data_IF_187933024487
#
_entry.id   IF_187933024487
#
_cell.length_a   1.000
_cell.length_b   1.000
_cell.length_c   1.000
_cell.angle_alpha   90.00
_cell.angle_beta   90.00
_cell.angle_gamma   90.00
#
_symmetry.space_group_name_H-M   'P 1'
#
loop_
_entity.id
_entity.type
_entity.pdbx_description
1 polymer ?
#
# COMPACT_ATOMS: atom_id res chain seq x y z
N UNK A 1 -6.81 13.52 37.22
CA UNK A 1 -6.08 14.25 36.37
C UNK A 1 -6.94 13.52 35.09
N UNK A 2 -8.17 14.49 34.59
CA UNK A 2 -8.87 14.23 32.74
C UNK A 2 -7.78 13.45 32.14
N UNK A 3 -7.25 12.02 31.87
CA UNK A 3 -6.29 11.88 30.84
C UNK A 3 -6.94 12.47 29.70
N UNK A 4 -6.18 13.53 29.06
CA UNK A 4 -6.33 14.40 27.87
C UNK A 4 -6.54 13.29 26.27
N UNK A 5 -7.10 13.36 25.41
CA UNK A 5 -7.28 12.57 24.59
C UNK A 5 -5.58 12.74 23.78
N UNK A 6 -5.96 11.35 23.28
CA UNK A 6 -4.26 10.98 22.91
C UNK A 6 -3.96 12.38 21.45
N UNK A 7 -2.90 12.60 21.41
CA UNK A 7 -2.79 13.41 20.48
C UNK A 7 -2.27 12.64 19.41
N UNK A 8 -2.40 12.95 17.98
CA UNK A 8 -2.16 12.56 16.91
C UNK A 8 -1.68 13.13 15.70
N UNK A 9 -0.60 13.45 15.03
CA UNK A 9 0.31 13.78 14.15
C UNK A 9 -0.24 13.31 12.47
N UNK A 10 -0.51 13.71 12.02
CA UNK A 10 -1.75 13.27 10.59
C UNK A 10 -0.62 13.26 9.40
N UNK A 11 0.06 12.86 8.57
CA UNK A 11 0.88 13.34 7.98
C UNK A 11 0.15 12.64 6.27
N UNK A 12 -0.06 13.93 5.68
CA UNK A 12 -0.53 14.07 4.09
C UNK A 12 0.30 15.19 3.20
N UNK A 13 0.29 14.94 2.03
CA UNK A 13 0.62 15.79 1.39
C UNK A 13 -0.71 16.33 0.16
N UNK A 14 -1.49 17.59 1.07
CA UNK A 14 -3.16 18.10 0.20
C UNK A 14 -2.83 18.38 -0.76
N UNK A 15 -1.75 18.70 -1.53
CA UNK A 15 -1.72 19.02 -2.76
C UNK A 15 -1.72 18.08 -3.58
N UNK A 16 -1.47 17.28 -3.38
CA UNK A 16 -1.04 15.76 -4.31
C UNK A 16 -1.74 15.80 -5.28
N UNK A 17 -1.88 15.83 -6.30
CA UNK A 17 -3.18 15.47 -7.41
C UNK A 17 -2.85 14.27 -8.42
N UNK A 18 -2.90 13.00 -8.60
CA UNK A 18 -3.13 12.21 -9.77
C UNK A 18 -3.97 11.79 -10.61
N UNK A 19 -3.99 11.66 -11.75
CA UNK A 19 -5.21 11.55 -12.47
C UNK A 19 -6.31 12.21 -12.75
N UNK A 20 -5.90 13.02 -12.27
CA UNK A 20 -7.58 13.95 -11.67
C UNK A 20 -8.66 13.70 -10.50
N UNK A 21 -7.42 13.06 -9.23
CA UNK A 21 -8.26 12.66 -8.22
C UNK A 21 -7.23 13.44 -6.81
N UNK A 22 -7.85 13.33 -6.29
CA UNK A 22 -7.48 14.43 -5.35
C UNK A 22 -7.26 13.34 -3.44
N UNK A 23 -5.68 12.63 -4.23
CA UNK A 23 -5.76 11.80 -2.72
C UNK A 23 -6.15 12.52 -1.18
N UNK A 24 -5.76 13.52 -1.07
CA UNK A 24 -5.98 13.83 0.53
C UNK A 24 -7.46 13.73 0.50
N UNK A 25 -8.43 13.88 -0.23
CA UNK A 25 -9.93 14.01 -0.18
C UNK A 25 -10.12 12.93 1.10
N UNK A 26 -9.92 11.90 0.85
CA UNK A 26 -9.95 10.37 1.69
C UNK A 26 -9.12 10.91 3.19
N UNK A 27 -8.27 11.71 3.73
CA UNK A 27 -6.88 12.01 4.52
C UNK A 27 -8.13 12.90 5.28
N UNK A 28 -8.95 13.84 4.33
CA UNK A 28 -9.40 15.00 4.84
C UNK A 28 -11.39 14.55 5.78
N UNK A 29 -11.35 13.58 5.47
CA UNK A 29 -12.81 13.19 5.40
C UNK A 29 -12.24 11.93 6.86
N UNK A 30 -10.93 11.49 6.90
CA UNK A 30 -10.67 10.27 7.79
C UNK A 30 -10.47 11.36 9.23
N UNK A 31 -9.49 12.52 8.59
CA UNK A 31 -9.16 13.56 9.81
C UNK A 31 -9.93 14.05 10.43
N UNK A 32 -11.60 14.62 10.20
CA UNK A 32 -12.43 14.93 10.16
C UNK A 32 -13.74 13.83 11.51
N UNK A 33 -13.29 12.81 10.98
CA UNK A 33 -13.56 11.55 12.11
C UNK A 33 -13.05 11.08 13.11
N UNK A 34 -11.51 11.23 13.42
CA UNK A 34 -11.07 10.85 14.03
C UNK A 34 -10.95 12.01 15.01
N UNK A 35 -11.27 13.30 15.32
CA UNK A 35 -11.05 14.73 15.92
C UNK A 35 -12.10 13.95 16.78
N UNK A 36 -12.81 13.29 17.01
CA UNK A 36 -13.80 12.88 17.81
C UNK A 36 -13.65 12.09 19.41
N UNK A 37 -12.04 11.63 18.67
CA UNK A 37 -11.45 10.64 19.89
C UNK A 37 -9.97 11.06 19.54
N UNK A 38 -9.73 12.03 19.08
CA UNK A 38 -7.89 12.44 19.24
C UNK A 38 -8.00 14.04 19.21
N UNK A 39 -7.02 14.32 19.64
CA UNK A 39 -6.33 15.84 19.48
C UNK A 39 -5.37 15.94 18.07
N UNK A 40 -5.65 16.30 17.19
CA UNK A 40 -5.65 15.90 15.69
C UNK A 40 -4.49 16.92 14.86
N UNK A 41 -3.71 17.02 14.25
CA UNK A 41 -3.01 17.81 13.70
C UNK A 41 -2.53 17.17 12.63
N UNK A 42 -2.50 18.14 11.15
CA UNK A 42 -2.16 17.03 9.83
C UNK A 42 -1.11 18.08 9.30
N UNK A 43 -0.20 17.73 8.79
CA UNK A 43 1.31 18.42 8.78
C UNK A 43 1.46 17.67 7.03
N UNK A 44 2.22 18.64 6.59
CA UNK A 44 2.97 18.46 5.39
C UNK A 44 4.71 17.23 5.50
N UNK A 45 4.68 15.95 4.60
CA UNK A 45 5.60 15.07 4.80
C UNK A 45 7.26 15.48 5.07
N UNK A 46 7.36 16.87 4.52
CA UNK A 46 8.57 17.72 4.81
C UNK A 46 8.42 18.24 6.87
N UNK A 47 7.85 18.24 7.16
CA UNK A 47 7.25 18.52 8.55
C UNK A 47 7.51 17.87 9.49
N UNK A 48 6.91 16.72 8.72
CA UNK A 48 6.76 15.09 9.78
C UNK A 48 7.58 14.89 11.11
N UNK A 49 8.99 14.93 10.77
CA UNK A 49 10.60 14.98 11.36
C UNK A 49 10.49 15.96 12.90
N UNK A 50 9.80 17.05 12.25
CA UNK A 50 10.30 18.59 13.02
C UNK A 50 9.39 18.40 13.93
N UNK A 51 7.97 17.96 13.71
CA UNK A 51 6.64 17.90 14.67
C UNK A 51 6.60 16.30 15.16
N UNK A 52 7.17 15.32 15.19
CA UNK A 52 7.12 13.99 15.83
C UNK A 52 6.54 13.70 16.81
N UNK A 53 7.99 14.28 17.79
CA UNK A 53 8.06 14.15 19.13
C UNK A 53 7.18 15.19 19.97
N UNK A 54 6.38 15.99 19.16
CA UNK A 54 5.14 16.78 20.15
C UNK A 54 3.84 15.55 20.63
N UNK A 55 3.47 14.45 19.93
CA UNK A 55 2.28 13.79 19.81
C UNK A 55 2.55 12.44 20.53
N UNK A 56 1.35 11.44 20.56
CA UNK A 56 1.72 10.21 21.14
C UNK A 56 1.71 8.90 20.17
N UNK A 57 1.09 9.39 18.90
CA UNK A 57 1.43 8.74 17.25
C UNK A 57 1.40 9.78 16.13
N UNK A 58 2.10 9.13 15.17
CA UNK A 58 2.25 9.62 13.82
C UNK A 58 1.60 8.39 13.10
N UNK A 59 0.49 9.19 12.11
CA UNK A 59 -0.23 8.29 10.64
C UNK A 59 0.69 8.61 9.79
N UNK A 60 1.23 8.02 9.01
CA UNK A 60 1.77 8.28 7.87
C UNK A 60 0.69 7.92 7.07
N UNK A 61 0.44 9.09 5.70
CA UNK A 61 -0.56 8.80 4.77
C UNK A 61 -0.32 9.65 3.40
N UNK A 62 1.24 9.81 2.89
CA UNK A 62 1.87 10.74 2.36
C UNK A 62 1.05 10.22 0.84
N UNK A 63 0.06 11.14 1.14
CA UNK A 63 -0.55 11.38 -0.26
C UNK A 63 -0.32 11.54 -1.43
N UNK A 64 0.35 10.23 -2.22
CA UNK A 64 0.91 10.58 -3.28
C UNK A 64 2.72 9.52 -2.97
N UNK A 65 3.41 9.80 -4.12
CA UNK A 65 4.27 8.78 -4.20
C UNK A 65 5.28 9.44 -2.98
N UNK A 66 6.19 8.38 -2.19
CA UNK A 66 7.14 9.31 -1.30
C UNK A 66 8.10 8.93 -2.04
N UNK A 67 8.26 8.91 -3.70
CA UNK A 67 9.68 9.26 -4.50
C UNK A 67 9.39 10.97 -4.10
N UNK A 68 8.17 12.01 -4.63
CA UNK A 68 8.50 13.17 -3.92
C UNK A 68 9.47 13.49 -3.25
N UNK A 69 9.32 12.65 -1.60
CA UNK A 69 10.04 12.94 -0.22
C UNK A 69 11.50 12.33 0.42
N UNK A 70 11.82 11.41 -0.67
CA UNK A 70 12.30 10.19 -0.30
C UNK A 70 12.95 10.51 0.83
N UNK A 71 14.12 11.38 0.84
CA UNK A 71 15.17 11.78 1.22
C UNK A 71 14.58 12.57 2.70
N UNK A 72 13.76 13.06 3.10
CA UNK A 72 13.12 13.33 4.37
C UNK A 72 11.90 11.73 4.70
N UNK A 73 11.38 11.27 4.02
CA UNK A 73 10.89 10.23 4.50
C UNK A 73 11.85 9.34 4.98
N UNK A 74 12.81 9.04 4.43
CA UNK A 74 14.13 7.95 4.72
C UNK A 74 15.04 8.85 6.47
N UNK A 75 15.01 10.15 6.44
CA UNK A 75 15.58 10.96 7.37
C UNK A 75 14.07 10.79 8.83
N UNK A 76 12.98 10.85 8.35
CA UNK A 76 11.64 10.76 9.61
C UNK A 76 11.61 9.03 9.54
N UNK A 77 12.15 8.22 9.09
CA UNK A 77 11.81 6.81 9.01
C UNK A 77 13.25 6.29 10.32
N UNK A 78 14.13 7.06 9.85
CA UNK A 78 15.55 6.80 11.11
C UNK A 78 15.34 7.27 12.32
N UNK A 79 14.98 8.40 12.30
CA UNK A 79 14.93 9.29 13.27
C UNK A 79 13.29 8.72 14.37
N UNK A 80 12.49 8.57 13.44
CA UNK A 80 11.28 7.61 14.78
C UNK A 80 11.88 6.71 15.26
N UNK A 81 12.69 5.65 14.11
CA UNK A 81 12.79 4.82 14.95
C UNK A 81 13.78 4.28 16.20
N UNK A 82 14.79 5.37 16.14
CA UNK A 82 15.44 5.77 16.77
C UNK A 82 15.36 6.11 18.11
N UNK A 83 14.39 7.05 18.17
CA UNK A 83 13.70 8.07 19.21
C UNK A 83 12.44 6.80 19.87
N UNK A 84 11.62 6.15 19.45
CA UNK A 84 10.42 4.96 19.68
C UNK A 84 9.58 5.51 19.38
N UNK A 85 9.11 6.81 18.48
CA UNK A 85 8.21 7.30 18.28
C UNK A 85 7.18 6.24 17.27
N UNK A 86 6.01 6.21 17.99
CA UNK A 86 5.02 5.17 17.71
C UNK A 86 4.28 5.78 16.36
N UNK A 87 4.28 4.91 15.11
CA UNK A 87 4.15 5.55 13.57
C UNK A 87 2.93 4.07 13.31
N UNK A 88 2.07 4.77 12.78
CA UNK A 88 0.51 4.08 11.94
C UNK A 88 0.69 4.53 10.50
N UNK A 89 1.19 3.68 9.70
CA UNK A 89 1.62 1.69 9.38
C UNK A 89 2.79 2.16 10.23
N UNK A 90 3.10 0.68 10.92
CA UNK A 90 4.47 0.63 11.61
C UNK A 90 5.26 0.37 10.56
N UNK A 91 6.93 1.12 10.45
CA UNK A 91 8.04 1.18 10.10
C UNK A 91 8.69 -0.42 9.92
N UNK A 92 8.09 -1.40 9.96
CA UNK A 92 8.77 -2.51 10.06
C UNK A 92 7.70 -3.29 9.15
N UNK A 93 7.42 -2.64 7.75
CA UNK A 93 6.56 -3.43 6.52
C UNK A 93 7.86 -3.84 5.37
N UNK A 94 7.50 -4.90 5.27
CA UNK A 94 8.21 -5.71 3.82
C UNK A 94 7.70 -5.55 2.83
N UNK A 95 6.87 -4.58 2.49
CA UNK A 95 5.85 -4.70 0.92
C UNK A 95 6.20 -3.39 0.14
N UNK A 96 5.53 -2.61 0.02
CA UNK A 96 6.14 -1.16 -0.99
C UNK A 96 6.68 -0.33 -0.43
N UNK A 97 6.92 0.28 1.31
CA UNK A 97 7.77 0.46 2.19
C UNK A 97 9.31 0.21 2.32
N UNK A 98 9.24 -0.99 2.03
CA UNK A 98 10.40 -1.54 1.59
C UNK A 98 11.04 -1.24 0.17
N UNK A 99 10.25 -0.92 -0.87
CA UNK A 99 10.70 -0.99 -2.18
C UNK A 99 9.96 -2.66 -2.70
N UNK A 100 9.42 -2.86 -3.71
CA UNK A 100 8.96 -3.68 -4.80
C UNK A 100 10.26 -5.19 -5.13
N UNK A 101 11.11 -5.17 -3.99
CA UNK A 101 11.86 -5.86 -4.23
C UNK A 101 11.42 -7.64 -3.75
N UNK A 102 10.10 -7.20 -2.70
CA UNK A 102 9.93 -8.43 -2.20
C UNK A 102 9.20 -9.27 -2.79
N UNK A 103 8.95 -8.79 -4.12
CA UNK A 103 8.27 -9.77 -5.09
C UNK A 103 9.17 -10.94 -5.88
N UNK A 104 10.35 -10.74 -5.64
CA UNK A 104 11.20 -11.59 -6.25
C UNK A 104 11.32 -12.45 -4.65
N UNK A 105 11.83 -12.06 -3.65
CA UNK A 105 11.52 -13.37 -2.54
C UNK A 105 9.82 -14.14 -2.31
N UNK A 106 8.92 -13.15 -2.61
CA UNK A 106 7.49 -13.86 -2.67
C UNK A 106 7.78 -15.01 -3.77
N UNK A 107 8.66 -14.90 -5.23
CA UNK A 107 8.32 -15.35 -5.43
C UNK A 107 9.26 -16.80 -5.63
N UNK A 108 10.13 -16.41 -5.18
CA UNK A 108 11.20 -17.76 -4.74
C UNK A 108 11.03 -18.88 -3.70
N UNK A 109 9.83 -17.94 -2.65
CA UNK A 109 9.04 -18.81 -1.76
C UNK A 109 7.87 -19.96 -2.62
N UNK A 110 7.90 -19.63 -4.03
CA UNK A 110 6.28 -20.17 -4.27
C UNK A 110 5.27 -19.75 -3.74
N UNK A 111 4.95 -18.41 -3.41
CA UNK A 111 4.06 -17.87 -3.00
C UNK A 111 3.26 -17.00 -4.41
N UNK A 112 1.51 -17.00 -4.27
CA UNK A 112 0.79 -17.11 -5.47
C UNK A 112 1.61 -15.60 -5.79
N UNK A 113 2.48 -15.21 -6.52
CA UNK A 113 2.34 -13.96 -6.94
C UNK A 113 2.80 -13.86 -8.59
N UNK A 114 2.52 -12.71 -9.33
CA UNK A 114 2.97 -12.45 -10.60
C UNK A 114 5.02 -13.10 -10.72
N UNK A 115 5.03 -14.06 -11.60
CA UNK A 115 6.77 -14.15 -11.77
C UNK A 115 7.79 -13.37 -12.13
N UNK A 116 8.41 -13.11 -10.65
CA UNK A 116 9.21 -11.88 -10.57
C UNK A 116 10.50 -11.80 -10.88
N UNK A 117 11.47 -11.34 -11.70
CA UNK A 117 13.18 -11.19 -11.62
C UNK A 117 13.62 -9.80 -11.70
N UNK A 118 14.86 -9.39 -11.30
CA UNK A 118 15.60 -8.47 -11.51
C UNK A 118 16.88 -8.24 -12.78
N UNK A 119 16.95 -9.57 -12.97
CA UNK A 119 18.35 -9.89 -14.00
C UNK A 119 18.04 -10.26 -15.25
N UNK A 120 18.77 -9.72 -16.30
CA UNK A 120 18.51 -10.41 -17.58
C UNK A 120 18.90 -11.96 -17.75
N UNK A 121 19.87 -12.80 -17.02
CA UNK A 121 19.81 -13.84 -16.74
C UNK A 121 18.86 -15.04 -16.02
N UNK A 122 18.65 -14.51 -15.47
CA UNK A 122 17.22 -15.13 -14.80
C UNK A 122 15.97 -14.86 -15.36
N UNK A 123 15.46 -14.33 -17.09
CA UNK A 123 14.10 -14.16 -17.71
C UNK A 123 14.17 -15.88 -17.92
N UNK A 124 14.93 -16.91 -18.14
CA UNK A 124 14.63 -17.95 -18.41
C UNK A 124 13.63 -18.74 -16.89
N UNK A 125 13.86 -18.20 -16.16
CA UNK A 125 13.00 -19.17 -14.84
C UNK A 125 11.41 -18.42 -14.88
N UNK A 126 11.01 -17.17 -15.92
CA UNK A 126 9.70 -16.65 -16.18
C UNK A 126 9.06 -17.66 -16.82
N UNK A 127 7.40 -17.85 -16.82
CA UNK A 127 6.98 -18.17 -18.45
C UNK A 127 6.91 -17.69 -19.52
N UNK A 128 7.05 -18.65 -20.09
CA UNK A 128 7.68 -18.47 -21.57
C UNK A 128 6.20 -17.15 -22.26
N UNK A 129 6.89 -16.00 -22.82
CA UNK A 129 5.67 -15.83 -23.14
C UNK A 129 6.49 -14.02 -24.36
N UNK A 130 5.64 -13.88 -25.08
CA UNK A 130 6.22 -12.78 -26.11
C UNK A 130 6.41 -11.28 -25.24
N UNK A 131 5.97 -11.26 -24.10
CA UNK A 131 5.65 -9.63 -23.71
C UNK A 131 5.88 -9.66 -22.44
N UNK A 132 6.91 -8.43 -22.06
CA UNK A 132 7.06 -8.70 -20.70
C UNK A 132 6.61 -7.39 -20.13
N UNK A 133 6.37 -7.07 -18.51
CA UNK A 133 6.22 -5.89 -17.78
C UNK A 133 6.86 -5.20 -17.52
N UNK A 134 7.96 -4.05 -17.59
CA UNK A 134 9.23 -3.71 -16.71
C UNK A 134 8.47 -2.73 -15.88
N UNK A 135 8.89 -2.84 -14.41
CA UNK A 135 8.59 -1.82 -13.63
C UNK A 135 9.93 -1.34 -12.38
N UNK A 136 9.54 -0.05 -12.32
CA UNK A 136 11.04 0.72 -11.06
C UNK A 136 10.48 -0.59 -9.81
N UNK A 137 11.95 -0.78 -9.56
CA UNK A 137 11.90 -1.22 -7.97
C UNK A 137 10.96 -0.12 -6.75
N UNK A 138 11.42 0.90 -7.15
CA UNK A 138 10.69 2.06 -6.52
C UNK A 138 9.85 2.56 -7.40
N UNK A 139 8.38 2.60 -7.35
CA UNK A 139 7.49 3.11 -7.81
C UNK A 139 5.88 3.43 -7.52
N UNK A 140 5.68 4.38 -7.42
CA UNK A 140 3.87 3.81 -7.58
C UNK A 140 2.87 4.78 -8.73
N UNK A 141 1.82 4.56 -8.49
CA UNK A 141 0.71 4.98 -9.93
C UNK A 141 1.12 4.47 -11.14
N UNK A 142 1.51 3.38 -11.10
CA UNK A 142 2.30 2.71 -12.45
C UNK A 142 3.28 3.83 -13.24
N UNK A 143 3.65 4.82 -12.75
CA UNK A 143 4.99 5.92 -13.07
C UNK A 143 6.15 4.84 -13.70
N UNK A 144 6.71 4.94 -14.73
CA UNK A 144 7.62 4.05 -15.51
C UNK A 144 7.42 2.61 -15.40
N UNK A 145 6.29 2.25 -15.81
CA UNK A 145 5.93 0.67 -16.09
C UNK A 145 6.14 0.82 -17.59
N UNK A 146 6.45 0.26 -18.27
CA UNK A 146 6.69 0.16 -19.82
C UNK A 146 6.36 -1.30 -20.77
N UNK A 147 6.02 -1.93 -21.15
CA UNK A 147 5.63 -3.04 -21.79
C UNK A 147 6.80 -3.45 -22.67
N UNK A 148 7.57 -4.42 -22.48
CA UNK A 148 8.16 -5.18 -23.68
C UNK A 148 8.75 -5.75 -24.03
N UNK A 149 8.81 -6.24 -25.69
CA UNK A 149 9.13 -7.43 -26.30
C UNK A 149 10.32 -8.32 -26.00
N UNK A 150 9.91 -9.42 -25.88
CA UNK A 150 11.12 -10.66 -25.65
C UNK A 150 12.33 -9.83 -26.16
N UNK A 151 12.57 -9.82 -27.75
CA UNK A 151 13.43 -9.41 -28.03
C UNK A 151 14.55 -7.92 -27.86
N UNK A 152 13.69 -7.20 -27.06
CA UNK A 152 14.02 -6.08 -26.29
C UNK A 152 14.50 -5.95 -25.24
N UNK A 153 14.26 -7.30 -24.17
CA UNK A 153 14.90 -7.28 -22.89
C UNK A 153 16.56 -6.84 -22.50
N UNK A 154 17.09 -7.73 -23.70
CA UNK A 154 18.62 -7.30 -23.36
C UNK A 154 19.11 -5.78 -23.61
N UNK A 155 18.43 -5.16 -24.04
CA UNK A 155 18.66 -3.24 -24.14
C UNK A 155 17.81 -2.91 -22.67
N UNK A 156 17.56 -4.07 -21.84
CA UNK A 156 16.77 -2.93 -20.65
C UNK A 156 18.25 -3.08 -19.55
N UNK A 157 18.26 -1.59 -18.51
CA UNK A 157 18.83 -1.57 -17.95
C UNK A 157 17.87 -2.56 -16.44
N UNK A 158 18.62 -3.46 -16.20
CA UNK A 158 18.03 -3.83 -14.53
C UNK A 158 18.37 -3.68 -13.57
N UNK A 159 19.30 -2.30 -13.57
CA UNK A 159 19.63 -1.85 -12.19
C UNK A 159 18.32 -1.57 -11.49
N UNK A 160 17.26 -0.91 -11.06
CA UNK A 160 16.14 -0.25 -10.37
C UNK A 160 15.06 -1.03 -11.50
N UNK A 161 15.18 -2.18 -11.65
CA UNK A 161 13.85 -2.82 -12.80
C UNK A 161 13.29 -4.17 -11.99
N UNK A 162 12.20 -4.45 -12.04
CA UNK A 162 11.57 -5.60 -11.88
C UNK A 162 11.02 -5.96 -13.11
N UNK A 163 11.10 -7.51 -13.42
CA UNK A 163 10.61 -7.60 -14.87
C UNK A 163 9.59 -9.05 -14.28
N UNK A 164 8.41 -8.97 -15.18
CA UNK A 164 7.55 -9.82 -14.99
C UNK A 164 7.07 -9.89 -16.61
N UNK A 165 6.55 -11.39 -16.82
CA UNK A 165 5.62 -11.87 -17.66
C UNK A 165 4.18 -10.58 -17.61
N UNK A 166 4.05 -10.39 -18.75
CA UNK A 166 2.57 -10.20 -19.33
C UNK A 166 1.41 -11.08 -18.54
N UNK A 167 0.43 -11.00 -17.97
CA UNK A 167 -0.76 -11.84 -17.38
C UNK A 167 -1.80 -10.88 -18.10
N UNK A 168 -2.65 -12.25 -18.73
CA UNK A 168 -4.23 -11.96 -19.21
C UNK A 168 -4.87 -12.28 -18.10
N UNK A 169 -5.31 -11.17 -17.76
CA UNK A 169 -6.25 -11.33 -16.70
C UNK A 169 -7.53 -10.68 -16.93
N UNK A 170 -8.67 -11.29 -15.82
CA UNK A 170 -9.90 -10.71 -16.14
C UNK A 170 -10.25 -9.63 -15.18
N UNK A 171 -10.09 -9.56 -14.54
CA UNK A 171 -9.99 -7.98 -13.07
C UNK A 171 -8.62 -7.75 -12.24
N UNK A 172 -8.90 -6.89 -11.66
CA UNK A 172 -7.54 -7.01 -10.46
C UNK A 172 -8.82 -6.03 -9.66
N UNK A 173 -8.08 -6.53 -8.01
CA UNK A 173 -9.07 -6.66 -7.13
C UNK A 173 -8.16 -6.33 -6.10
N UNK A 174 -8.37 -5.27 -5.00
CA UNK A 174 -8.14 -4.94 -3.78
C UNK A 174 -8.22 -5.07 -2.59
N UNK A 175 -7.88 -6.19 -1.45
CA UNK A 175 -8.16 -5.91 -0.52
C UNK A 175 -7.45 -5.24 0.74
N UNK A 176 -8.36 -4.49 1.61
CA UNK A 176 -8.03 -3.12 2.47
C UNK A 176 -8.20 -3.78 3.71
N UNK A 177 -6.90 -4.25 4.39
CA UNK A 177 -6.66 -4.43 5.84
C UNK A 177 -6.40 -3.10 6.65
N UNK A 178 -6.95 -3.09 7.91
CA UNK A 178 -6.29 -2.43 9.51
C UNK A 178 -5.78 -3.46 9.93
N UNK A 179 -4.60 -3.51 10.35
CA UNK A 179 -3.49 -4.24 11.22
C UNK A 179 -3.57 -5.68 10.76
N UNK A 180 -4.68 -6.84 11.06
CA UNK A 180 -4.52 -8.14 10.26
C UNK A 180 -6.17 -8.41 10.03
N UNK A 181 -6.93 -7.48 10.28
CA UNK A 181 -8.60 -7.41 9.97
C UNK A 181 -9.01 -6.96 8.58
N UNK A 182 -8.98 -7.55 8.18
CA UNK A 182 -10.23 -7.90 6.55
C UNK A 182 -11.13 -6.52 6.98
N UNK A 183 -11.53 -5.55 6.09
CA UNK A 183 -12.45 -4.22 5.99
C UNK A 183 -13.06 -4.45 5.13
N UNK A 184 -12.52 -4.41 3.66
CA UNK A 184 -13.80 -4.19 2.53
C UNK A 184 -12.83 -4.36 1.15
N UNK A 185 -13.08 -4.89 0.05
CA UNK A 185 -12.46 -5.45 -1.14
C UNK A 185 -13.29 -4.08 -2.39
N UNK A 186 -12.18 -3.98 -3.24
CA UNK A 186 -13.08 -3.50 -4.54
C UNK A 186 -12.27 -4.09 -5.74
N UNK A 187 -12.87 -4.23 -7.17
CA UNK A 187 -12.25 -4.52 -7.40
C UNK A 187 -12.64 -3.64 -8.64
N UNK A 188 -11.86 -3.81 -10.23
CA UNK A 188 -11.94 -2.80 -11.39
C UNK A 188 -12.60 -3.90 -12.80
N UNK A 189 -13.89 -4.36 -12.71
CA UNK A 189 -14.61 -4.98 -13.45
C UNK A 189 -14.03 -4.76 -15.40
N UNK A 190 -12.96 -4.11 -15.48
CA UNK A 190 -12.78 -3.57 -17.26
C UNK A 190 -11.26 -3.47 -16.98
N UNK A 191 -10.44 -4.16 -17.02
CA UNK A 191 -8.94 -4.14 -16.90
C UNK A 191 -8.77 -2.61 -18.07
N UNK A 192 -9.06 -2.37 -18.73
CA UNK A 192 -9.20 -0.81 -19.74
C UNK A 192 -9.49 0.30 -18.50
N UNK A 193 -10.31 0.16 -17.30
CA UNK A 193 -11.08 1.37 -16.95
C UNK A 193 -10.55 1.14 -14.91
N UNK A 194 -9.54 0.65 -14.94
CA UNK A 194 -8.43 0.57 -13.70
C UNK A 194 -9.15 1.33 -12.74
N UNK A 195 -9.60 2.43 -12.99
CA UNK A 195 -9.87 3.71 -11.95
C UNK A 195 -11.44 3.54 -11.38
N UNK A 196 -12.44 2.73 -12.47
CA UNK A 196 -13.68 2.30 -12.06
C UNK A 196 -13.51 0.96 -11.29
N UNK A 197 -13.82 1.54 -9.81
CA UNK A 197 -14.12 0.42 -9.44
C UNK A 197 -15.15 0.43 -8.61
N UNK A 198 -15.84 -0.76 -8.11
CA UNK A 198 -16.64 -1.39 -7.63
C UNK A 198 -16.22 -2.50 -6.63
N UNK A 199 -17.32 -2.80 -5.55
CA UNK A 199 -17.23 -3.11 -4.00
C UNK A 199 -17.62 -5.01 -4.92
N UNK A 200 -16.54 -5.52 -3.78
CA UNK A 200 -16.02 -7.00 -4.31
C UNK A 200 -16.53 -7.82 -3.30
N UNK A 201 -17.41 -8.89 -3.41
CA UNK A 201 -17.63 -9.76 -2.40
C UNK A 201 -16.23 -10.78 -2.61
N UNK A 202 -15.57 -10.96 -1.54
CA UNK A 202 -14.59 -12.22 -1.54
C UNK A 202 -15.39 -13.28 -1.10
N UNK A 203 -14.69 -14.32 -1.63
CA UNK A 203 -14.98 -15.85 -1.12
C UNK A 203 -14.45 -16.19 -0.14
N UNK A 204 -14.45 -17.25 0.79
CA UNK A 204 -13.38 -18.08 1.89
C UNK A 204 -12.05 -18.14 0.60
N UNK A 205 -11.70 -18.19 -0.16
CA UNK A 205 -10.25 -18.67 -0.83
C UNK A 205 -9.77 -17.46 -1.18
N UNK A 206 -10.50 -16.13 -1.70
CA UNK A 206 -10.13 -15.25 -1.49
C UNK A 206 -9.46 -14.25 -0.08
N UNK A 207 -10.06 -14.28 0.51
CA UNK A 207 -9.35 -14.05 1.76
C UNK A 207 -8.48 -14.79 2.22
N UNK A 208 -8.43 -16.08 2.37
CA UNK A 208 -7.05 -16.95 2.60
C UNK A 208 -5.98 -16.53 1.84
N UNK A 209 -5.93 -16.21 0.57
CA UNK A 209 -5.04 -15.33 -0.11
C UNK A 209 -4.85 -14.09 0.27
N UNK A 210 -5.61 -13.34 0.25
CA UNK A 210 -5.26 -11.77 0.86
C UNK A 210 -4.83 -11.93 2.12
N UNK A 211 -5.20 -12.56 3.01
CA UNK A 211 -4.44 -13.14 4.13
C UNK A 211 -3.81 -13.48 4.59
N UNK A 212 -2.80 -14.50 3.37
CA UNK A 212 -1.51 -14.77 3.63
C UNK A 212 -0.44 -14.19 3.58
N UNK A 213 -0.48 -12.80 2.88
CA UNK A 213 0.75 -11.72 2.54
C UNK A 213 0.50 -10.50 3.77
N UNK A 214 -1.12 -10.49 4.56
CA UNK A 214 -0.80 -9.66 5.52
C UNK A 214 -0.42 -10.38 6.78
N UNK A 215 -0.18 -11.93 6.61
CA UNK A 215 0.64 -12.90 7.64
C UNK A 215 2.15 -12.96 7.27
N UNK A 216 2.12 -12.61 5.97
CA UNK A 216 3.97 -12.21 5.51
C UNK A 216 4.42 -11.14 6.00
N UNK A 217 4.01 -10.02 5.81
CA UNK A 217 4.66 -8.89 6.45
C UNK A 217 4.24 -9.08 7.64
N UNK A 218 5.58 -8.00 8.11
CA UNK A 218 5.81 -7.72 10.28
C UNK A 218 4.96 -6.87 10.42
N UNK A 219 3.57 -5.78 9.83
CA UNK A 219 2.99 -4.80 10.17
C UNK A 219 1.94 -5.63 10.92
N UNK A 220 2.29 -4.90 12.71
CA UNK A 220 0.82 -5.24 13.61
C UNK A 220 -0.01 -4.27 13.17
N UNK A 221 0.67 -2.68 13.48
CA UNK A 221 -0.51 -1.64 13.18
C UNK A 221 -0.47 -0.89 12.46
N UNK A 222 -1.27 -1.33 11.34
CA UNK A 222 -0.94 -0.18 10.48
C UNK A 222 -2.63 -0.35 9.23
N UNK A 223 -2.57 0.62 7.67
CA UNK A 223 -3.13 -0.19 6.93
C UNK A 223 -2.68 -0.69 5.84
N UNK A 224 -3.03 -1.53 5.02
CA UNK A 224 -2.42 -2.77 4.44
C UNK A 224 -3.51 -2.33 3.00
N UNK A 225 -3.09 -2.95 1.74
CA UNK A 225 -3.43 -3.06 0.78
C UNK A 225 -3.39 -4.55 0.27
N UNK A 226 -3.65 -5.68 -0.43
CA UNK A 226 -3.50 -6.60 -1.09
C UNK A 226 -4.32 -6.35 -2.60
N UNK A 227 -3.22 -6.02 -3.51
CA UNK A 227 -3.36 -5.73 -4.73
C UNK A 227 -3.30 -7.30 -5.41
N UNK A 228 -4.38 -7.97 -5.93
CA UNK A 228 -3.83 -8.93 -6.55
C UNK A 228 -4.88 -9.29 -8.49
N UNK A 229 -4.53 -9.62 -9.34
CA UNK A 229 -5.28 -10.02 -10.39
C UNK A 229 -5.92 -11.29 -10.22
N UNK A 230 -6.83 -11.61 -11.19
CA UNK A 230 -7.61 -12.63 -11.64
C UNK A 230 -7.15 -13.29 -13.04
N UNK A 231 -6.47 -14.42 -12.88
CA UNK A 231 -5.82 -15.12 -14.12
C UNK A 231 -6.95 -15.61 -14.77
N UNK A 232 -6.98 -15.44 -15.79
CA UNK A 232 -8.39 -16.85 -16.81
C UNK A 232 -8.46 -18.27 -16.42
N UNK A 233 -7.29 -18.70 -15.51
CA UNK A 233 -7.76 -20.00 -14.63
C UNK A 233 -8.57 -19.90 -13.65
N UNK A 234 -8.63 -18.97 -13.15
CA UNK A 234 -9.54 -18.44 -11.62
C UNK A 234 -8.76 -18.75 -10.71
N UNK A 235 -7.25 -18.62 -10.99
CA UNK A 235 -6.23 -18.11 -9.83
C UNK A 235 -6.24 -16.55 -9.55
N UNK A 236 -5.60 -16.67 -7.95
CA UNK A 236 -5.20 -15.08 -7.85
C UNK A 236 -3.88 -14.83 -7.75
N UNK A 237 -3.11 -13.83 -8.41
CA UNK A 237 -1.79 -13.51 -8.18
C UNK A 237 -1.57 -12.52 -7.61
N UNK A 238 -0.74 -12.31 -6.53
CA UNK A 238 -0.55 -10.66 -6.21
C UNK A 238 0.27 -10.19 -6.66
N UNK A 239 -0.06 -8.94 -6.93
CA UNK A 239 0.48 -7.51 -8.25
C UNK A 239 1.04 -6.52 -7.27
N UNK A 240 0.89 -6.50 -5.89
CA UNK A 240 1.26 -5.47 -5.25
C UNK A 240 0.75 -6.16 -3.74
N UNK A 241 1.40 -5.83 -2.66
CA UNK A 241 1.31 -5.57 -1.48
C UNK A 241 1.92 -3.88 -0.94
N UNK A 242 0.55 -3.51 -0.90
CA UNK A 242 1.30 -1.64 -0.46
C UNK A 242 1.01 -1.72 1.18
N UNK A 243 2.11 -1.32 2.36
CA UNK A 243 1.41 -1.26 3.55
C UNK A 243 2.43 0.07 3.89
N UNK A 244 2.57 1.20 2.93
CA UNK A 244 2.98 2.68 3.09
C UNK A 244 1.97 3.52 3.07
N UNK A 245 1.18 3.31 2.41
CA UNK A 245 -0.30 4.77 2.30
C UNK A 245 -1.04 3.98 1.04
N UNK A 246 -1.66 2.63 1.21
CA UNK A 246 -2.04 2.43 0.16
C UNK A 246 -3.82 3.79 0.34
N UNK A 247 -3.78 4.20 -1.17
CA UNK A 247 -5.21 4.69 -1.58
C UNK A 247 -6.50 3.79 -1.38
N UNK A 248 -7.02 4.74 -0.52
CA UNK A 248 -8.13 3.52 0.61
C UNK A 248 -9.66 3.50 -0.45
N UNK A 249 -9.62 4.23 -1.60
CA UNK A 249 -10.91 4.61 -2.34
C UNK A 249 -12.21 4.62 -1.61
N UNK A 250 -12.31 5.63 -0.31
CA UNK A 250 -13.49 5.20 0.69
C UNK A 250 -14.97 6.00 -0.32
N UNK A 251 -14.52 6.80 -1.41
CA UNK A 251 -15.65 7.17 -2.46
C UNK A 251 -16.32 5.95 -3.08
N UNK A 252 -15.78 5.29 -3.06
CA UNK A 252 -16.30 3.93 -4.14
C UNK A 252 -17.12 2.74 -3.47
N UNK A 253 -17.46 2.86 -1.85
CA UNK A 253 -17.86 2.05 -0.70
C UNK A 253 -18.81 2.99 -0.03
N UNK A 254 -19.96 2.21 0.55
CA UNK A 254 -20.95 2.30 1.24
C UNK A 254 -20.92 3.08 2.24
N UNK A 255 -21.66 4.14 2.55
CA UNK A 255 -21.74 5.01 3.98
C UNK A 255 -21.51 3.80 4.85
N UNK A 256 -22.09 2.89 5.35
CA UNK A 256 -21.66 2.34 6.73
C UNK A 256 -20.37 1.39 6.69
N UNK A 257 -20.11 0.87 5.28
CA UNK A 257 -18.63 0.32 5.30
C UNK A 257 -17.37 1.38 5.76
N UNK A 258 -17.72 3.05 4.95
CA UNK A 258 -17.02 3.79 5.35
C UNK A 258 -16.89 4.04 6.98
N UNK A 259 -18.24 4.46 7.51
CA UNK A 259 -18.22 4.33 8.51
C UNK A 259 -17.50 3.31 9.93
N UNK A 260 -17.85 1.73 9.22
CA UNK A 260 -16.45 0.43 9.88
C UNK A 260 -15.02 0.66 10.10
N UNK A 261 -14.94 1.29 8.54
CA UNK A 261 -13.30 1.37 8.42
C UNK A 261 -13.45 2.64 9.52
N UNK A 262 -13.58 3.65 9.27
CA UNK A 262 -13.20 4.67 10.68
C UNK A 262 -13.44 4.28 12.08
N UNK A 263 -14.32 3.43 12.22
CA UNK A 263 -14.26 3.09 13.57
C UNK A 263 -13.26 1.66 13.41
N UNK A 264 -12.85 0.72 12.81
CA UNK A 264 -11.60 -0.12 12.78
C UNK A 264 -10.16 0.63 13.29
N UNK A 265 -10.20 1.98 11.96
CA UNK A 265 -9.03 2.44 12.26
C UNK A 265 -8.95 3.43 13.81
N UNK A 266 -10.01 3.75 14.28
CA UNK A 266 -9.79 4.33 15.32
C UNK A 266 -9.67 3.85 16.87
N UNK A 267 -10.23 2.25 16.59
CA UNK A 267 -9.81 1.35 17.72
C UNK A 267 -8.23 0.76 17.43
N UNK A 268 -7.89 0.52 16.10
CA UNK A 268 -6.55 0.52 15.79
C UNK A 268 -4.97 1.46 16.46
N UNK A 269 -5.83 3.06 15.90
CA UNK A 269 -4.93 3.78 16.71
C UNK A 269 -4.86 3.93 18.10
N UNK A 270 -6.13 3.53 19.03
CA UNK A 270 -6.30 3.41 20.36
C UNK A 270 -5.23 2.37 21.22
N UNK A 271 -5.36 1.33 20.52
CA UNK A 271 -4.74 0.16 20.68
C UNK A 271 -2.83 0.37 20.20
N UNK A 272 -2.80 1.26 19.22
CA UNK A 272 -1.40 1.98 19.29
C UNK A 272 -0.78 2.54 20.60
N UNK A 273 -1.50 3.78 20.67
CA UNK A 273 -0.73 4.64 21.87
C UNK A 273 -1.25 4.04 23.23
N UNK A 274 -2.17 3.43 23.51
CA UNK A 274 -1.93 2.56 24.76
C UNK A 274 -0.62 1.38 24.86
N UNK A 275 0.07 1.28 23.73
CA UNK A 275 1.04 0.41 24.38
C UNK A 275 2.11 1.07 25.03
N UNK A 276 2.69 0.30 26.26
CA UNK A 276 4.02 1.16 27.28
C UNK A 276 4.85 1.73 26.65
#
# INVERSE_FOLDING_TARGET
>A
MESGRPRVLYVSDLAYQARGRRYCDEDIYLTARLRGRFDLAICHPLDARALMHGFDAVVVRNSGPVLHYRDEYDAFRSAATETGVRVFTELTGNGDMAGKQYLLDLYAQGHPVIPTVDRLEDVGRLPDTDVYVAKPKFGADSAGLVVVARGDLPGLDFTDLLVQPRIDFEYEVSFYFIDHEFQYALYAPRPQQRWELETYQPDTDDLAFAQRFIDWNSVEHGIQRVDACRARDGALLLVELEDLNPYLSLDRVDPATRDRFVEALTAALLRLVARP
#
